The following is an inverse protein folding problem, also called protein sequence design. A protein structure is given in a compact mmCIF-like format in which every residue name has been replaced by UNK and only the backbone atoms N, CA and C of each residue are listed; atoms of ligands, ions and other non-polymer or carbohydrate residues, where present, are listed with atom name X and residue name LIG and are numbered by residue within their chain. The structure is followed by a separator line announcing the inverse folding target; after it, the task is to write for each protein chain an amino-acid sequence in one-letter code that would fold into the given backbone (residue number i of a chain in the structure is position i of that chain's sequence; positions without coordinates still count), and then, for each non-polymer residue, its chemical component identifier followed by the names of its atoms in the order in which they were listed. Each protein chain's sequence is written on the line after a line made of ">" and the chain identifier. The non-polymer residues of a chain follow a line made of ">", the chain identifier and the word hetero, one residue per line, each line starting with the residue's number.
data_IF_548023041709
#
_entry.id   IF_548023041709
#
_cell.length_a   1.000
_cell.length_b   1.000
_cell.length_c   1.000
_cell.angle_alpha   90.00
_cell.angle_beta   90.00
_cell.angle_gamma   90.00
#
_symmetry.space_group_name_H-M   'P 1'
#
loop_
_entity.id
_entity.type
_entity.pdbx_description
1 polymer ?
#
# COMPACT_ATOMS: atom_id res chain seq x y z
N UNK A 1 -89.53 38.25 3.19
CA UNK A 1 -88.84 37.39 4.05
C UNK A 1 -87.63 36.14 3.17
N UNK A 2 -88.75 35.48 1.78
CA UNK A 2 -87.78 34.44 1.69
C UNK A 2 -86.68 34.42 0.41
N UNK A 3 -86.37 36.12 0.20
CA UNK A 3 -85.54 36.60 -1.40
C UNK A 3 -84.48 36.94 -0.22
N UNK A 4 -84.64 37.57 0.84
CA UNK A 4 -83.02 38.48 1.91
C UNK A 4 -82.36 36.81 2.55
N UNK A 5 -83.17 35.25 3.19
CA UNK A 5 -82.97 34.85 3.56
C UNK A 5 -82.16 33.87 2.45
N UNK A 6 -82.41 34.10 1.29
CA UNK A 6 -81.86 32.86 0.33
C UNK A 6 -79.96 33.99 -0.45
N UNK A 7 -80.45 35.01 -0.47
CA UNK A 7 -79.33 35.64 -0.61
C UNK A 7 -78.29 35.68 0.43
N UNK A 8 -78.97 35.83 2.17
CA UNK A 8 -77.53 35.77 3.11
C UNK A 8 -77.34 33.86 3.17
N UNK A 9 -77.95 32.94 3.16
CA UNK A 9 -77.83 31.79 2.74
C UNK A 9 -76.54 31.69 1.87
N UNK A 10 -77.01 32.22 0.13
CA UNK A 10 -75.59 32.19 -0.92
C UNK A 10 -74.31 33.14 -0.46
N UNK A 11 -74.66 34.46 0.54
CA UNK A 11 -73.53 34.86 0.96
C UNK A 11 -72.67 33.85 1.61
N UNK A 12 -73.04 33.08 2.67
CA UNK A 12 -72.31 32.31 3.69
C UNK A 12 -71.89 30.79 2.60
N UNK A 13 -72.42 30.35 2.08
CA UNK A 13 -72.67 29.40 0.89
C UNK A 13 -70.78 29.81 0.29
N UNK A 14 -71.26 30.87 -0.09
CA UNK A 14 -69.72 31.28 -1.12
C UNK A 14 -68.75 32.03 0.22
N UNK A 15 -69.02 32.13 0.82
CA UNK A 15 -67.65 32.39 1.77
C UNK A 15 -67.48 31.53 2.88
N UNK A 16 -68.14 30.29 2.80
CA UNK A 16 -67.54 28.87 3.27
C UNK A 16 -67.13 27.77 2.29
N UNK A 17 -67.00 28.14 0.63
CA UNK A 17 -66.74 27.68 -0.33
C UNK A 17 -65.25 28.33 -0.79
N UNK A 18 -65.16 29.72 -0.53
CA UNK A 18 -63.50 30.41 -0.69
C UNK A 18 -62.82 30.05 0.61
N UNK A 19 -63.04 29.77 1.94
CA UNK A 19 -62.42 29.56 2.94
C UNK A 19 -62.04 28.07 2.61
N UNK A 20 -62.63 27.04 2.26
CA UNK A 20 -62.29 25.71 1.86
C UNK A 20 -61.76 25.55 0.52
N UNK A 21 -61.73 26.33 -0.24
CA UNK A 21 -60.51 26.39 -1.22
C UNK A 21 -59.56 26.77 -1.08
N UNK A 22 -59.03 28.10 -0.01
CA UNK A 22 -57.78 28.66 0.44
C UNK A 22 -57.35 27.91 1.47
N UNK A 23 -57.93 26.74 2.03
CA UNK A 23 -57.48 25.72 3.15
C UNK A 23 -56.74 24.25 1.85
N UNK A 24 -57.46 24.38 0.94
CA UNK A 24 -57.42 23.03 0.06
C UNK A 24 -56.06 23.59 -0.56
N UNK A 25 -55.91 24.83 -1.38
CA UNK A 25 -54.65 25.59 -1.77
C UNK A 25 -53.70 25.80 -0.80
N UNK A 26 -53.88 25.57 0.39
CA UNK A 26 -52.51 25.61 1.65
C UNK A 26 -52.16 24.17 1.98
N UNK A 27 -53.13 23.35 1.71
CA UNK A 27 -52.95 22.26 2.02
C UNK A 27 -52.20 21.23 1.21
N UNK A 28 -52.18 21.50 -0.15
CA UNK A 28 -51.59 21.52 -1.61
C UNK A 28 -49.92 21.57 -1.76
N UNK A 29 -50.24 23.11 -1.01
CA UNK A 29 -49.00 24.24 -1.22
C UNK A 29 -47.71 23.25 0.09
N UNK A 30 -48.43 23.33 0.77
CA UNK A 30 -47.48 22.82 2.24
C UNK A 30 -46.96 21.18 1.81
N UNK A 31 -47.97 20.06 1.14
CA UNK A 31 -47.76 18.88 0.71
C UNK A 31 -46.52 19.15 -0.32
N UNK A 32 -46.74 19.86 -1.39
CA UNK A 32 -46.15 20.27 -2.26
C UNK A 32 -44.09 20.70 -1.74
N UNK A 33 -44.62 21.89 -0.76
CA UNK A 33 -43.28 22.31 0.24
C UNK A 33 -42.74 21.08 0.52
N UNK A 34 -43.42 19.70 0.97
CA UNK A 34 -42.95 18.68 2.30
C UNK A 34 -42.12 17.86 1.14
N UNK A 35 -42.96 17.77 -0.46
CA UNK A 35 -41.79 16.50 -0.92
C UNK A 35 -40.87 17.24 -1.82
N UNK A 36 -41.14 18.67 -2.08
CA UNK A 36 -39.76 19.40 -2.81
C UNK A 36 -38.79 19.44 -1.54
N UNK A 37 -38.73 19.77 -0.70
CA UNK A 37 -37.83 19.75 0.75
C UNK A 37 -37.14 18.55 1.10
N UNK A 38 -37.79 17.33 0.60
CA UNK A 38 -37.35 16.25 0.58
C UNK A 38 -35.97 16.37 -0.60
N UNK A 39 -34.82 16.64 0.13
CA UNK A 39 -33.54 17.07 -0.80
C UNK A 39 -33.21 16.04 -1.16
N UNK A 40 -33.88 15.95 -3.09
CA UNK A 40 -33.34 15.40 -4.09
C UNK A 40 -31.62 15.09 -3.67
N UNK A 41 -31.23 14.31 -3.19
CA UNK A 41 -29.53 13.85 -3.43
C UNK A 41 -28.87 13.74 -4.81
N UNK A 42 -29.12 14.60 -5.36
CA UNK A 42 -27.90 14.13 -6.50
C UNK A 42 -27.05 14.19 -5.99
N UNK A 43 -25.98 12.95 -6.24
CA UNK A 43 -25.06 13.21 -6.38
C UNK A 43 -23.89 13.75 -7.59
N UNK A 44 -23.76 14.72 -6.82
CA UNK A 44 -22.86 15.88 -7.64
C UNK A 44 -21.60 15.18 -7.92
N UNK A 45 -21.40 15.04 -6.79
CA UNK A 45 -19.49 14.46 -6.97
C UNK A 45 -19.48 12.83 -6.60
N UNK A 46 -19.21 11.85 -7.33
CA UNK A 46 -18.79 10.42 -6.56
C UNK A 46 -17.87 10.46 -5.70
N UNK A 47 -17.49 9.76 -4.61
CA UNK A 47 -16.04 9.38 -4.09
C UNK A 47 -15.02 9.04 -4.77
N UNK A 48 -14.21 9.91 -5.18
CA UNK A 48 -12.84 9.56 -5.96
C UNK A 48 -12.20 8.75 -5.10
N UNK A 49 -11.84 7.33 -5.04
CA UNK A 49 -11.33 6.35 -4.87
C UNK A 49 -9.84 7.47 -4.81
N UNK A 50 -8.91 7.26 -3.57
CA UNK A 50 -7.70 8.17 -3.20
C UNK A 50 -6.68 7.32 -4.30
N UNK A 51 -5.97 8.78 -5.22
CA UNK A 51 -5.07 8.61 -6.25
C UNK A 51 -3.92 8.04 -5.69
N UNK A 52 -3.41 7.86 -4.68
CA UNK A 52 -2.23 7.70 -3.62
C UNK A 52 -2.76 7.06 -2.59
N UNK A 53 -2.46 5.89 -2.35
CA UNK A 53 -2.40 4.89 -1.23
C UNK A 53 -1.62 6.17 0.45
N UNK A 54 -2.60 6.33 1.49
CA UNK A 54 -2.72 6.76 2.37
C UNK A 54 -1.11 6.49 2.93
N UNK A 55 -1.17 5.51 3.59
CA UNK A 55 -0.31 4.72 4.02
C UNK A 55 -0.56 3.51 3.45
N UNK A 56 1.07 2.27 3.67
CA UNK A 56 2.39 3.27 4.22
C UNK A 56 3.09 3.83 3.07
N UNK A 57 4.34 4.55 3.40
CA UNK A 57 5.12 5.16 2.71
C UNK A 57 5.88 4.26 2.35
N UNK A 58 5.86 3.45 0.50
CA UNK A 58 6.56 2.49 0.53
C UNK A 58 8.12 2.82 0.07
N UNK A 59 8.53 4.17 -0.16
CA UNK A 59 9.85 4.58 -0.45
C UNK A 59 10.94 4.44 1.21
N UNK A 60 10.14 4.92 2.23
CA UNK A 60 10.28 4.69 3.62
C UNK A 60 10.90 3.54 4.02
N UNK A 61 9.75 2.35 3.64
CA UNK A 61 9.68 1.31 4.45
C UNK A 61 10.88 -0.09 3.03
N UNK A 62 11.42 1.19 1.94
CA UNK A 62 12.30 0.11 0.88
C UNK A 62 13.16 0.49 1.72
N UNK A 63 14.11 2.05 1.96
CA UNK A 63 15.06 2.30 2.79
C UNK A 63 15.71 1.77 3.70
N UNK A 64 14.47 1.39 4.77
CA UNK A 64 14.40 0.56 6.40
C UNK A 64 14.52 -1.18 5.79
N UNK A 65 14.40 -1.34 4.66
CA UNK A 65 14.29 -2.61 4.13
C UNK A 65 15.78 -3.54 3.89
N UNK A 66 16.17 -1.95 2.96
CA UNK A 66 18.03 -2.39 2.75
C UNK A 66 18.80 -1.87 3.06
N UNK A 67 18.58 -0.79 4.35
CA UNK A 67 19.75 -0.63 5.78
C UNK A 67 19.80 -2.21 6.26
N UNK A 68 18.39 -2.67 6.88
CA UNK A 68 18.85 -3.72 7.68
C UNK A 68 19.40 -5.06 6.79
N UNK A 69 18.69 -5.30 5.21
CA UNK A 69 19.29 -6.53 5.12
C UNK A 69 21.17 -6.28 4.64
N UNK A 70 21.09 -4.57 4.16
CA UNK A 70 22.84 -4.64 4.56
C UNK A 70 23.70 -4.95 5.53
N UNK A 71 23.03 -4.57 6.81
CA UNK A 71 23.04 -4.59 8.03
C UNK A 71 23.33 -6.28 8.48
N UNK A 72 22.39 -6.60 8.41
CA UNK A 72 22.22 -8.29 8.46
C UNK A 72 23.32 -9.31 7.82
N UNK A 73 23.47 -8.82 6.32
CA UNK A 73 24.53 -9.87 5.65
C UNK A 73 26.09 -9.09 6.11
N UNK A 74 26.42 -7.72 6.63
CA UNK A 74 27.67 -7.36 7.26
C UNK A 74 28.04 -7.89 8.57
N UNK A 75 26.95 -8.54 9.04
CA UNK A 75 26.66 -8.97 10.49
C UNK A 75 27.04 -10.08 10.43
N UNK A 76 26.62 -10.95 9.55
CA UNK A 76 27.30 -12.57 9.38
C UNK A 76 28.79 -12.35 8.77
N UNK A 77 28.73 -11.70 8.23
CA UNK A 77 30.14 -12.01 7.16
C UNK A 77 31.02 -11.75 8.48
N UNK A 78 31.05 -11.10 9.41
CA UNK A 78 31.59 -10.37 11.08
C UNK A 78 31.54 -11.55 11.82
N UNK A 79 30.40 -12.42 12.21
CA UNK A 79 30.41 -13.65 13.08
C UNK A 79 30.98 -14.52 12.39
N UNK A 80 30.74 -14.60 11.23
CA UNK A 80 31.85 -15.74 10.46
C UNK A 80 33.17 -15.70 10.12
N UNK A 81 33.36 -14.75 10.24
CA UNK A 81 34.54 -14.32 10.21
C UNK A 81 35.79 -14.53 11.83
N UNK A 82 34.55 -13.75 12.43
CA UNK A 82 35.08 -13.92 14.27
C UNK A 82 34.99 -15.09 14.50
N UNK A 83 34.32 -16.32 13.90
CA UNK A 83 34.40 -17.71 14.53
C UNK A 83 35.38 -18.78 13.64
N UNK A 84 35.42 -17.81 12.39
CA UNK A 84 36.77 -18.53 11.58
C UNK A 84 38.02 -18.49 12.34
N UNK A 85 38.62 -19.25 13.44
CA UNK A 85 39.64 -18.87 14.12
C UNK A 85 40.98 -19.87 13.02
N UNK A 86 40.89 -19.12 11.91
CA UNK A 86 41.49 -20.37 10.63
C UNK A 86 43.11 -18.90 10.66
N UNK A 87 44.09 -19.99 10.86
CA UNK A 87 44.69 -19.32 11.17
C UNK A 87 45.74 -19.25 9.92
N UNK A 88 45.75 -18.62 9.26
CA UNK A 88 46.41 -17.90 7.68
C UNK A 88 46.99 -16.71 7.27
N UNK A 89 47.55 -16.25 8.62
CA UNK A 89 48.47 -14.93 8.68
C UNK A 89 49.67 -15.65 9.23
N UNK A 90 50.55 -15.32 8.53
CA UNK A 90 51.88 -15.76 8.42
C UNK A 90 52.73 -14.87 9.37
N UNK A 91 52.43 -13.86 9.54
CA UNK A 91 52.60 -12.42 10.35
C UNK A 91 52.27 -12.71 11.77
N UNK A 92 51.05 -13.25 11.93
CA UNK A 92 51.16 -13.43 13.80
C UNK A 92 51.28 -14.49 14.41
N UNK A 93 51.74 -15.80 13.06
CA UNK A 93 52.29 -16.71 14.05
C UNK A 93 53.73 -16.25 14.60
N UNK A 94 54.40 -15.32 13.99
CA UNK A 94 55.95 -14.95 14.61
C UNK A 94 55.71 -13.93 15.83
N UNK A 95 54.48 -13.31 16.04
CA UNK A 95 54.05 -12.43 17.35
C UNK A 95 53.49 -13.30 18.51
N UNK A 96 52.55 -14.30 18.10
CA UNK A 96 52.09 -15.00 19.19
C UNK A 96 52.61 -15.94 19.65
N UNK A 97 53.61 -16.84 18.56
CA UNK A 97 54.04 -17.93 19.30
C UNK A 97 55.55 -17.68 19.71
N UNK A 98 56.37 -16.81 18.87
CA UNK A 98 57.55 -16.24 19.38
C UNK A 98 58.36 -17.04 18.49
N UNK A 99 58.09 -18.22 17.31
CA UNK A 99 58.88 -18.93 16.51
C UNK A 99 59.21 -18.68 15.17
N UNK A 100 60.14 -18.75 14.78
CA UNK A 100 60.77 -17.98 13.38
C UNK A 100 60.04 -19.04 12.30
N UNK A 101 59.54 -18.55 11.46
CA UNK A 101 58.80 -19.62 9.79
C UNK A 101 59.83 -19.91 9.26
N UNK A 102 60.44 -21.38 9.92
CA UNK A 102 61.23 -21.96 8.88
C UNK A 102 61.30 -22.61 7.24
N UNK A 103 59.93 -22.35 7.29
CA UNK A 103 59.61 -22.98 5.67
C UNK A 103 58.17 -22.24 5.20
N UNK A 104 57.46 -21.80 4.05
CA UNK A 104 56.04 -21.82 4.44
C UNK A 104 55.92 -23.02 2.93
N UNK A 105 54.77 -23.88 3.24
CA UNK A 105 54.46 -24.70 2.36
C UNK A 105 53.27 -24.24 1.04
N UNK A 106 53.88 -23.93 -0.18
CA UNK A 106 53.22 -23.85 -1.39
C UNK A 106 51.90 -24.22 -1.16
N UNK A 107 50.65 -23.88 -1.24
CA UNK A 107 49.31 -24.86 -1.53
C UNK A 107 49.44 -25.33 -3.20
N UNK A 108 49.56 -26.11 -3.43
CA UNK A 108 49.66 -27.37 -5.02
C UNK A 108 48.12 -27.35 -5.40
N UNK A 109 47.66 -26.57 -5.90
CA UNK A 109 46.24 -26.84 -6.26
C UNK A 109 45.93 -27.85 -7.56
N UNK A 110 45.47 -28.92 -7.30
CA UNK A 110 45.23 -29.98 -8.39
C UNK A 110 43.83 -29.57 -9.58
N UNK A 111 43.74 -29.90 -10.49
CA UNK A 111 43.34 -29.50 -11.43
C UNK A 111 41.88 -30.19 -11.26
N UNK A 112 41.41 -30.66 -9.96
CA UNK A 112 39.72 -30.89 -9.20
C UNK A 112 39.32 -29.54 -8.65
N UNK A 113 40.26 -28.75 -7.81
CA UNK A 113 40.48 -27.51 -7.04
C UNK A 113 39.73 -26.40 -7.96
N UNK A 114 40.11 -26.18 -9.32
CA UNK A 114 39.74 -25.64 -9.97
C UNK A 114 38.30 -26.04 -10.54
N UNK A 115 37.87 -26.71 -10.83
CA UNK A 115 36.28 -27.05 -10.84
C UNK A 115 35.30 -26.96 -9.62
N UNK A 116 35.63 -27.50 -8.73
CA UNK A 116 35.09 -26.62 -7.51
C UNK A 116 34.79 -25.26 -7.22
N UNK A 117 36.40 -24.51 -7.30
CA UNK A 117 36.08 -23.04 -7.55
C UNK A 117 35.42 -22.53 -8.58
N UNK A 118 35.39 -22.83 -9.77
CA UNK A 118 34.48 -22.76 -10.85
C UNK A 118 33.23 -22.30 -10.67
N UNK A 119 32.68 -23.43 -10.14
CA UNK A 119 31.14 -24.25 -9.39
C UNK A 119 30.77 -23.19 -8.45
N UNK A 120 31.65 -23.06 -7.45
CA UNK A 120 31.31 -21.78 -6.10
C UNK A 120 31.50 -20.30 -6.74
N UNK A 121 32.11 -19.78 -7.76
CA UNK A 121 32.48 -18.92 -8.58
C UNK A 121 30.52 -18.62 -9.60
N UNK A 122 30.26 -19.83 -9.96
CA UNK A 122 29.14 -19.76 -10.82
C UNK A 122 28.05 -19.58 -9.84
N UNK A 123 27.94 -20.19 -8.60
CA UNK A 123 26.77 -19.95 -7.86
C UNK A 123 26.66 -18.72 -7.00
N UNK A 124 27.92 -18.31 -6.51
CA UNK A 124 28.32 -17.24 -6.43
C UNK A 124 27.80 -15.68 -7.45
N UNK A 125 28.03 -15.94 -8.74
CA UNK A 125 27.85 -14.77 -9.85
C UNK A 125 25.73 -15.50 -10.02
N UNK A 126 25.47 -16.49 -9.75
CA UNK A 126 24.44 -16.77 -9.37
C UNK A 126 23.28 -16.27 -8.69
N UNK A 127 23.82 -16.31 -7.07
CA UNK A 127 22.95 -15.91 -6.15
C UNK A 127 23.12 -14.06 -6.23
N UNK A 128 24.08 -13.75 -6.81
CA UNK A 128 24.29 -12.20 -6.70
C UNK A 128 22.96 -11.92 -8.20
N UNK A 129 23.06 -12.77 -9.11
CA UNK A 129 22.22 -12.46 -10.10
C UNK A 129 20.44 -12.21 -9.41
N UNK A 130 20.13 -13.03 -8.80
CA UNK A 130 18.70 -13.42 -8.02
C UNK A 130 18.51 -12.53 -7.20
N UNK A 131 19.90 -12.15 -6.40
CA UNK A 131 19.35 -10.90 -5.60
C UNK A 131 19.08 -9.45 -6.45
N UNK A 132 19.93 -9.44 -7.23
CA UNK A 132 19.85 -8.22 -8.12
C UNK A 132 18.26 -8.27 -8.88
N UNK A 133 17.70 -9.39 -9.29
CA UNK A 133 16.85 -9.31 -10.45
C UNK A 133 15.60 -9.25 -9.15
N UNK A 134 15.73 -9.62 -8.00
CA UNK A 134 14.40 -9.45 -6.78
C UNK A 134 14.31 -7.89 -6.31
N UNK A 135 15.58 -7.11 -6.38
CA UNK A 135 15.43 -5.81 -5.92
C UNK A 135 14.97 -4.99 -7.24
N UNK A 136 15.30 -5.52 -7.89
CA UNK A 136 15.02 -4.52 -9.48
C UNK A 136 13.66 -4.85 -9.72
N UNK A 137 12.77 -6.28 -9.21
CA UNK A 137 10.98 -6.41 -9.18
C UNK A 137 10.68 -5.74 -7.63
N UNK A 138 11.25 -5.77 -6.91
CA UNK A 138 10.62 -4.74 -6.09
C UNK A 138 10.61 -3.19 -6.16
N UNK A 139 11.84 -2.48 -7.34
CA UNK A 139 12.34 -1.35 -7.20
C UNK A 139 10.64 -1.21 -8.31
N UNK A 140 10.50 -2.00 -9.03
CA UNK A 140 9.30 -1.75 -10.08
C UNK A 140 7.95 -1.72 -9.76
N UNK A 141 7.80 -2.61 -8.82
CA UNK A 141 6.63 -2.60 -8.14
C UNK A 141 6.30 -1.15 -6.95
N UNK A 142 7.69 -0.77 -6.70
CA UNK A 142 7.72 0.52 -5.93
C UNK A 142 6.96 1.99 -6.85
N UNK A 143 7.69 1.78 -8.32
CA UNK A 143 7.90 2.79 -9.28
C UNK A 143 6.78 2.42 -10.01
N UNK A 144 5.51 1.20 -10.08
CA UNK A 144 4.46 1.34 -10.85
C UNK A 144 3.39 1.36 -9.96
N UNK A 145 3.60 1.46 -8.84
CA UNK A 145 2.53 1.73 -7.92
C UNK A 145 1.50 0.50 -7.90
N UNK A 146 0.54 0.57 -6.27
CA UNK A 146 0.39 -0.56 -5.98
C UNK A 146 -1.42 -0.33 -6.64
N UNK A 147 -1.61 0.36 -7.69
CA UNK A 147 -2.99 0.48 -8.36
C UNK A 147 -3.16 -0.92 -9.04
N UNK A 148 -2.35 -1.60 -9.83
CA UNK A 148 -3.37 -3.29 -9.86
C UNK A 148 -3.39 -3.79 -9.61
N UNK A 149 -3.03 -4.19 -7.66
CA UNK A 149 -2.79 -5.11 -6.71
C UNK A 149 -3.64 -4.96 -6.39
N UNK A 150 -4.32 -3.02 -5.93
CA UNK A 150 -5.79 -2.91 -5.69
C UNK A 150 -6.63 -3.45 -6.31
N UNK A 151 -6.62 -3.26 -7.70
CA UNK A 151 -7.79 -3.72 -9.01
C UNK A 151 -7.50 -5.35 -8.86
N UNK A 152 -6.61 -6.01 -8.21
CA UNK A 152 -6.95 -7.81 -8.08
C UNK A 152 -7.58 -7.83 -7.32
N UNK A 153 -7.17 -6.99 -6.19
CA UNK A 153 -7.59 -7.60 -4.29
C UNK A 153 -9.79 -7.44 -4.70
N UNK A 154 -9.86 -5.91 -5.03
CA UNK A 154 -11.03 -5.42 -5.99
C UNK A 154 -11.78 -6.23 -6.48
N UNK A 155 -11.47 -7.12 -7.44
CA UNK A 155 -11.95 -8.16 -8.48
C UNK A 155 -12.06 -9.74 -7.58
N UNK A 156 -11.36 -9.47 -6.62
CA UNK A 156 -11.43 -10.76 -5.57
C UNK A 156 -12.38 -10.77 -4.87
N UNK A 157 -12.21 -9.60 -3.98
CA UNK A 157 -13.13 -9.41 -2.73
C UNK A 157 -14.89 -9.32 -3.55
N UNK A 158 -15.16 -9.26 -4.91
CA UNK A 158 -16.22 -8.91 -5.23
C UNK A 158 -17.12 -7.64 -5.16
N UNK A 159 -16.50 -6.56 -5.45
CA UNK A 159 -17.18 -5.35 -4.98
C UNK A 159 -16.63 -4.60 -6.35
#
# INVERSE_FOLDING_TARGET
>A
GMLALKRDYNNIHNSYSSLLNRKLEAEIAVNLEKKQKGEQFRIIDPARLPRKPISPDLIRLFMIILAVGLGVGAGLIFVLEFLDSSLKDHDKFEDDLGLAVLATIPKVYQKKDYRLKRLNQVLTAFSILVAACLLAEFVLLVFYGVEPIMQIVQNLAGI
#
